data_IF_959885089128
#
_entry.id   IF_959885089128
#
_cell.length_a   1.000
_cell.length_b   1.000
_cell.length_c   1.000
_cell.angle_alpha   90.00
_cell.angle_beta   90.00
_cell.angle_gamma   90.00
#
_symmetry.space_group_name_H-M   'P 1'
#
loop_
_entity.id
_entity.type
_entity.pdbx_description
1 polymer ?
#
# COMPACT_ATOMS: atom_id res chain seq x y z
N UNK A 1 -24.83 -42.35 41.58
CA UNK A 1 -25.54 -42.13 40.42
C UNK A 1 -25.48 -40.53 40.17
N UNK A 2 -24.24 -40.03 40.87
CA UNK A 2 -24.24 -38.41 40.78
C UNK A 2 -22.92 -38.11 39.87
N UNK A 3 -22.51 -38.75 39.07
CA UNK A 3 -20.90 -38.98 38.56
C UNK A 3 -21.26 -38.71 36.69
N UNK A 4 -22.44 -39.08 36.63
CA UNK A 4 -23.42 -38.65 34.82
C UNK A 4 -23.64 -37.30 34.58
N UNK A 5 -23.84 -36.65 35.90
CA UNK A 5 -24.74 -35.07 35.66
C UNK A 5 -23.31 -34.20 35.54
N UNK A 6 -22.60 -34.68 35.79
CA UNK A 6 -21.23 -33.90 35.80
C UNK A 6 -20.82 -34.01 34.03
N UNK A 7 -21.15 -35.49 33.66
CA UNK A 7 -20.81 -35.81 32.33
C UNK A 7 -21.40 -34.40 31.46
N UNK A 8 -22.50 -34.92 31.52
CA UNK A 8 -23.45 -33.45 30.96
C UNK A 8 -23.20 -31.99 31.08
N UNK A 9 -23.08 -31.78 32.48
CA UNK A 9 -22.50 -30.14 32.79
C UNK A 9 -21.66 -29.92 31.84
N UNK A 10 -20.77 -30.93 31.65
CA UNK A 10 -18.83 -30.84 30.83
C UNK A 10 -19.78 -30.74 29.73
N UNK A 11 -20.08 -31.18 29.18
CA UNK A 11 -20.80 -31.76 27.79
C UNK A 11 -21.24 -30.31 26.87
N UNK A 12 -22.48 -29.79 27.96
CA UNK A 12 -23.35 -28.15 27.52
C UNK A 12 -22.11 -27.32 27.93
N UNK A 13 -21.22 -27.07 28.69
CA UNK A 13 -20.00 -26.08 28.82
C UNK A 13 -19.42 -26.41 27.35
N UNK A 14 -18.83 -27.33 26.87
CA UNK A 14 -18.25 -27.51 25.65
C UNK A 14 -18.67 -26.93 24.32
N UNK A 15 -20.08 -27.60 24.51
CA UNK A 15 -20.74 -26.84 23.73
C UNK A 15 -20.41 -25.71 23.38
N UNK A 16 -21.00 -25.13 24.25
CA UNK A 16 -21.83 -23.30 24.53
C UNK A 16 -20.09 -23.01 24.09
N UNK A 17 -19.23 -23.17 24.50
CA UNK A 17 -17.42 -22.79 24.45
C UNK A 17 -17.37 -23.00 22.26
N UNK A 18 -17.58 -23.95 22.17
CA UNK A 18 -17.81 -24.60 21.02
C UNK A 18 -18.46 -23.19 20.32
N UNK A 19 -19.92 -22.88 20.31
CA UNK A 19 -20.13 -22.14 20.10
C UNK A 19 -19.93 -20.41 19.51
N UNK A 20 -19.80 -20.37 20.93
CA UNK A 20 -19.29 -18.83 21.66
C UNK A 20 -18.09 -19.03 20.77
N UNK A 21 -17.10 -19.93 20.72
CA UNK A 21 -15.53 -19.62 19.76
C UNK A 21 -16.46 -19.32 18.28
N UNK A 22 -16.92 -20.43 17.82
CA UNK A 22 -17.29 -20.31 16.21
C UNK A 22 -18.01 -18.93 16.04
N UNK A 23 -19.31 -18.54 16.63
CA UNK A 23 -19.62 -17.07 16.44
C UNK A 23 -18.65 -16.02 16.73
N UNK A 24 -17.33 -15.85 17.71
CA UNK A 24 -16.40 -14.73 17.57
C UNK A 24 -15.86 -14.76 16.15
N UNK A 25 -15.51 -16.55 15.63
CA UNK A 25 -15.11 -16.70 14.45
C UNK A 25 -16.07 -15.90 13.41
N UNK A 26 -16.80 -16.15 13.45
CA UNK A 26 -17.81 -15.76 12.01
C UNK A 26 -17.72 -13.80 12.23
N UNK A 27 -17.63 -13.42 13.82
CA UNK A 27 -17.77 -11.58 13.69
C UNK A 27 -16.25 -11.53 13.24
N UNK A 28 -15.12 -11.92 13.59
CA UNK A 28 -13.91 -11.62 13.38
C UNK A 28 -13.68 -11.33 11.97
N UNK A 29 -14.70 -12.62 11.33
CA UNK A 29 -14.27 -12.83 9.54
C UNK A 29 -15.14 -11.64 8.72
N UNK A 30 -15.95 -11.24 9.22
CA UNK A 30 -16.99 -9.87 8.84
C UNK A 30 -16.17 -8.82 8.89
N UNK A 31 -15.70 -8.80 10.46
CA UNK A 31 -14.58 -7.33 10.54
C UNK A 31 -13.59 -7.34 9.92
N UNK A 32 -12.79 -8.35 9.61
CA UNK A 32 -11.56 -7.92 8.88
C UNK A 32 -12.55 -7.96 7.26
N UNK A 33 -13.26 -8.94 6.71
CA UNK A 33 -13.75 -7.98 5.05
C UNK A 33 -14.32 -6.66 5.29
N UNK A 34 -15.26 -6.46 6.23
CA UNK A 34 -15.52 -5.17 6.15
C UNK A 34 -14.49 -3.79 6.10
N UNK A 35 -13.24 -4.27 7.27
CA UNK A 35 -12.07 -3.39 7.23
C UNK A 35 -11.14 -3.05 6.06
N UNK A 36 -10.85 -4.21 4.97
CA UNK A 36 -10.66 -4.38 4.05
C UNK A 36 -10.92 -4.16 3.16
N UNK A 37 -12.08 -3.95 2.98
CA UNK A 37 -13.24 -3.46 2.06
C UNK A 37 -13.25 -2.18 1.59
N UNK A 38 -12.77 -1.32 2.58
CA UNK A 38 -12.80 0.36 3.33
C UNK A 38 -11.34 0.71 3.06
N UNK A 39 -9.97 -0.08 2.61
CA UNK A 39 -8.91 0.23 2.17
C UNK A 39 -8.68 0.37 0.91
N UNK A 40 -7.83 1.45 0.88
CA UNK A 40 -7.39 2.05 -0.84
C UNK A 40 -5.91 0.95 -1.02
N UNK A 41 -5.81 0.73 -1.89
CA UNK A 41 -4.79 0.01 -2.56
C UNK A 41 -4.35 1.13 -3.53
N UNK A 42 -3.02 1.43 -3.64
CA UNK A 42 -2.65 1.90 -4.63
C UNK A 42 -1.37 1.49 -5.12
N UNK A 43 -1.60 1.82 -6.40
CA UNK A 43 -0.22 1.50 -6.98
C UNK A 43 0.18 2.47 -8.34
N UNK A 44 1.14 2.08 -8.69
CA UNK A 44 1.59 2.34 -9.71
C UNK A 44 2.12 1.50 -11.41
N UNK A 45 0.75 2.01 -11.98
CA UNK A 45 0.33 1.21 -13.37
C UNK A 45 1.04 1.56 -14.25
N UNK A 46 1.75 2.69 -14.42
CA UNK A 46 2.42 2.97 -15.26
C UNK A 46 3.42 4.42 -15.51
N UNK A 47 4.69 4.24 -15.44
CA UNK A 47 6.25 5.07 -15.64
C UNK A 47 6.50 5.35 -17.14
N UNK A 48 5.78 6.87 -17.79
CA UNK A 48 6.93 7.44 -18.92
C UNK A 48 8.12 8.24 -18.40
N UNK A 49 8.75 7.85 -18.88
CA UNK A 49 10.20 8.90 -18.84
C UNK A 49 10.26 9.65 -20.09
N UNK A 50 10.84 10.97 -19.53
CA UNK A 50 11.24 11.68 -20.53
C UNK A 50 12.63 12.57 -20.05
N UNK A 51 13.41 12.68 -21.71
CA UNK A 51 14.83 13.16 -21.39
C UNK A 51 14.65 14.54 -22.19
N UNK A 52 14.76 15.57 -21.47
CA UNK A 52 14.62 17.25 -21.98
C UNK A 52 16.35 17.41 -21.28
N UNK A 53 17.46 17.01 -22.78
CA UNK A 53 18.72 17.70 -21.83
C UNK A 53 19.63 17.22 -20.85
N UNK A 54 19.66 17.41 -20.09
CA UNK A 54 20.38 16.75 -18.66
C UNK A 54 19.67 17.07 -17.54
N UNK A 55 18.06 16.78 -18.04
CA UNK A 55 16.77 16.28 -16.84
C UNK A 55 16.62 14.89 -17.51
N UNK A 56 15.96 14.35 -16.87
CA UNK A 56 15.33 13.61 -16.62
C UNK A 56 13.80 13.68 -15.96
N UNK A 57 12.39 13.46 -16.71
CA UNK A 57 11.72 13.53 -16.31
C UNK A 57 10.56 12.22 -15.95
N UNK A 58 10.21 11.62 -15.02
CA UNK A 58 9.17 10.28 -14.59
C UNK A 58 7.78 11.15 -14.25
N UNK A 59 7.13 10.38 -15.07
CA UNK A 59 5.73 10.67 -15.39
C UNK A 59 5.08 9.11 -14.58
N UNK A 60 4.66 8.86 -13.40
CA UNK A 60 4.61 7.71 -12.87
C UNK A 60 2.86 8.12 -13.07
N UNK A 61 1.65 7.03 -13.54
CA UNK A 61 0.44 7.07 -13.62
C UNK A 61 0.18 6.30 -12.01
N UNK A 62 -0.70 6.95 -10.97
CA UNK A 62 -0.97 6.09 -10.01
C UNK A 62 -2.31 5.76 -9.60
N UNK A 63 -2.68 5.27 -9.78
CA UNK A 63 -4.19 4.10 -9.51
C UNK A 63 -4.44 3.66 -8.64
N UNK A 64 -5.38 3.77 -7.82
CA UNK A 64 -6.53 2.92 -6.57
C UNK A 64 -7.06 2.00 -6.77
N UNK A 65 -6.96 0.95 -6.72
CA UNK A 65 -7.53 0.00 -6.96
C UNK A 65 -8.29 -0.78 -6.10
N UNK A 66 -8.32 -0.56 -4.57
CA UNK A 66 -8.90 -0.31 -3.50
C UNK A 66 -10.60 0.25 -3.42
N UNK A 67 -10.79 0.31 -2.29
CA UNK A 67 -12.70 0.46 -2.08
C UNK A 67 -12.13 2.18 -1.58
N UNK A 68 -11.12 1.84 -0.40
CA UNK A 68 -11.03 3.69 0.43
C UNK A 68 -10.01 4.33 -0.43
N UNK A 69 -10.33 5.78 0.37
CA UNK A 69 -9.88 6.65 -0.40
C UNK A 69 -8.50 6.18 0.35
N UNK A 70 -7.42 6.82 -0.57
CA UNK A 70 -6.04 7.53 0.07
C UNK A 70 -5.77 8.61 0.01
N UNK A 71 -5.20 8.92 1.07
CA UNK A 71 -4.93 10.23 1.53
C UNK A 71 -3.02 10.47 1.77
N UNK A 72 -2.63 11.66 1.45
CA UNK A 72 -1.02 11.81 1.94
C UNK A 72 -0.23 11.23 1.14
N UNK A 73 -0.68 10.81 -0.37
CA UNK A 73 0.04 9.97 -1.06
C UNK A 73 1.36 10.63 -1.51
N UNK A 74 2.00 9.97 -1.29
CA UNK A 74 3.67 10.42 -1.42
C UNK A 74 4.63 9.34 -2.39
N UNK A 75 5.23 10.04 -3.15
CA UNK A 75 6.05 9.19 -4.37
C UNK A 75 7.28 9.91 -3.88
N UNK A 76 8.27 9.06 -4.00
CA UNK A 76 9.78 9.29 -3.53
C UNK A 76 11.00 8.43 -4.33
N UNK A 77 11.67 8.73 -5.33
CA UNK A 77 12.77 8.11 -5.93
C UNK A 77 13.92 7.91 -4.90
N UNK A 78 14.09 7.00 -4.36
CA UNK A 78 15.84 6.63 -3.29
C UNK A 78 16.67 6.99 -4.45
N UNK A 79 17.42 7.93 -3.63
CA UNK A 79 18.78 7.97 -3.73
C UNK A 79 18.90 9.52 -5.10
N UNK A 80 17.40 10.29 -5.20
CA UNK A 80 17.19 11.43 -5.83
C UNK A 80 16.49 12.50 -4.68
N UNK A 81 16.56 13.54 -5.15
CA UNK A 81 16.11 14.67 -4.60
C UNK A 81 14.84 15.18 -5.55
N UNK A 82 13.72 14.79 -5.15
CA UNK A 82 12.13 15.02 -5.26
C UNK A 82 11.92 13.94 -4.92
N UNK A 83 10.07 14.65 -4.33
CA UNK A 83 9.27 13.97 -3.88
C UNK A 83 7.94 14.49 -4.76
N UNK A 84 6.89 13.57 -5.25
CA UNK A 84 5.60 14.36 -5.64
C UNK A 84 4.51 13.69 -4.63
N UNK A 85 3.68 14.44 -4.25
CA UNK A 85 1.97 14.49 -3.32
C UNK A 85 1.12 14.78 -3.78
N UNK A 86 0.27 13.95 -3.66
CA UNK A 86 -1.55 14.21 -3.86
C UNK A 86 -2.14 14.11 -2.93
N UNK A 87 -3.09 15.02 -2.28
CA UNK A 87 -3.79 14.55 -1.10
C UNK A 87 -4.92 13.99 -0.70
N UNK A 88 -5.45 13.25 -2.55
CA UNK A 88 -6.13 12.43 -1.94
C UNK A 88 -6.51 11.62 -3.36
N UNK A 89 -6.32 10.12 -3.52
CA UNK A 89 -6.44 9.48 -4.73
C UNK A 89 -8.22 8.29 -4.04
N UNK A 90 -9.21 9.02 -5.56
CA UNK A 90 -9.98 8.32 -5.25
C UNK A 90 -10.18 6.74 -5.58
N UNK A 91 -11.01 5.62 -4.97
CA UNK A 91 -10.96 4.47 -5.61
C UNK A 91 -11.91 4.89 -7.16
N UNK A 92 -11.31 3.63 -7.85
CA UNK A 92 -11.82 3.77 -9.43
C UNK A 92 -13.66 3.53 -9.33
N UNK A 93 -14.30 4.43 -10.05
CA UNK A 93 -15.36 5.11 -10.16
C UNK A 93 -15.96 5.98 -11.21
N UNK A 94 -17.10 6.98 -10.80
CA UNK A 94 -17.48 8.34 -11.34
C UNK A 94 -16.79 9.47 -11.25
N UNK A 95 -16.08 8.82 -10.26
CA UNK A 95 -15.21 10.43 -9.73
C UNK A 95 -13.35 10.28 -9.65
N UNK A 96 -13.03 8.68 -10.11
CA UNK A 96 -11.85 8.57 -10.88
C UNK A 96 -10.97 8.94 -11.41
N UNK A 97 -10.21 9.46 -10.62
CA UNK A 97 -8.87 10.30 -11.46
C UNK A 97 -7.41 10.13 -11.48
N UNK A 98 -6.80 9.76 -13.08
CA UNK A 98 -5.83 8.73 -12.86
C UNK A 98 -4.82 10.48 -12.74
N UNK A 99 -3.89 9.87 -11.75
CA UNK A 99 -3.07 10.88 -11.00
C UNK A 99 -1.65 10.73 -12.04
N UNK A 100 -1.12 11.70 -13.10
CA UNK A 100 0.04 11.75 -13.38
C UNK A 100 0.67 12.32 -12.40
N UNK A 101 1.78 12.79 -12.17
CA UNK A 101 3.37 12.84 -11.48
C UNK A 101 3.96 13.53 -12.63
N UNK A 102 4.79 14.70 -12.12
CA UNK A 102 6.01 14.30 -12.91
C UNK A 102 7.41 14.62 -11.72
N UNK A 103 7.94 13.34 -11.56
CA UNK A 103 9.40 13.72 -11.41
C UNK A 103 10.11 14.67 -11.57
N UNK A 104 10.97 15.51 -11.47
CA UNK A 104 11.79 16.36 -12.85
C UNK A 104 13.35 16.23 -11.94
N UNK A 105 14.21 15.14 -12.07
CA UNK A 105 15.09 15.05 -12.15
C UNK A 105 16.37 16.04 -12.62
N UNK A 106 16.77 16.55 -12.08
CA UNK A 106 17.58 18.14 -12.61
C UNK A 106 19.35 17.80 -12.46
N UNK A 107 19.51 18.42 -13.50
CA UNK A 107 21.14 18.12 -13.91
C UNK A 107 22.15 18.17 -12.38
N UNK A 108 21.78 18.85 -11.24
CA UNK A 108 22.33 18.85 -9.84
C UNK A 108 22.59 17.55 -8.76
N UNK A 109 21.50 16.81 -9.33
CA UNK A 109 21.48 15.51 -8.63
C UNK A 109 23.09 14.84 -9.09
N UNK A 110 24.32 14.50 -8.22
CA UNK A 110 25.24 14.16 -8.49
C UNK A 110 25.07 12.53 -8.98
N UNK A 111 25.33 12.28 -10.10
CA UNK A 111 25.34 10.78 -10.74
C UNK A 111 26.63 10.29 -9.57
N UNK A 112 26.65 10.53 -8.58
CA UNK A 112 27.52 9.42 -7.62
C UNK A 112 26.79 8.73 -6.98
N UNK A 113 25.53 8.10 -7.58
CA UNK A 113 24.98 6.71 -7.16
C UNK A 113 26.31 5.85 -7.91
N UNK A 114 26.38 4.90 -6.63
CA UNK A 114 27.39 4.03 -6.87
C UNK A 114 26.67 3.28 -7.99
N UNK A 115 27.26 2.65 -9.14
CA UNK A 115 26.91 2.13 -9.85
C UNK A 115 25.98 0.21 -9.54
N UNK A 116 25.96 0.22 -7.71
CA UNK A 116 25.45 -1.25 -7.55
C UNK A 116 24.60 -0.85 -6.30
N UNK A 117 24.16 0.85 -6.27
CA UNK A 117 22.91 0.71 -5.30
C UNK A 117 21.63 0.36 -6.27
N UNK A 118 20.76 -0.59 -5.79
CA UNK A 118 19.44 -0.94 -6.16
C UNK A 118 18.63 -0.45 -5.62
N UNK A 119 18.46 0.86 -6.73
CA UNK A 119 17.32 1.95 -5.88
C UNK A 119 15.91 1.37 -5.98
N UNK A 120 15.10 2.70 -5.30
CA UNK A 120 13.42 2.02 -5.24
C UNK A 120 12.61 3.10 -5.45
N UNK A 121 11.46 2.90 -6.00
CA UNK A 121 10.34 4.04 -5.68
C UNK A 121 9.27 3.32 -5.02
N UNK A 122 9.77 4.73 -4.18
CA UNK A 122 8.26 4.06 -3.00
C UNK A 122 7.54 5.17 -3.00
N UNK A 123 6.48 4.49 -2.67
CA UNK A 123 4.53 4.99 -2.69
C UNK A 123 4.45 5.11 -1.09
N UNK A 124 3.85 5.98 -0.97
CA UNK A 124 3.31 6.41 0.82
C UNK A 124 2.40 6.67 0.89
N UNK A 125 1.32 5.99 1.85
CA UNK A 125 0.22 6.53 1.63
C UNK A 125 -0.69 6.57 2.96
N UNK A 126 -1.85 6.92 3.28
CA UNK A 126 -2.68 6.84 4.54
C UNK A 126 -3.96 6.23 3.99
N UNK A 127 -4.88 5.93 5.05
CA UNK A 127 -6.00 5.68 5.02
C UNK A 127 -6.80 6.66 5.25
N UNK A 128 -8.41 6.60 5.47
CA UNK A 128 -9.18 7.20 6.12
C UNK A 128 -8.94 7.41 7.75
N UNK A 129 -8.64 6.11 8.24
CA UNK A 129 -7.82 6.00 9.73
C UNK A 129 -7.13 6.45 9.88
N UNK A 130 -5.74 6.84 9.31
CA UNK A 130 -4.72 7.83 9.12
C UNK A 130 -3.39 6.20 9.38
N UNK A 131 -4.25 5.14 9.04
CA UNK A 131 -2.71 3.90 9.11
C UNK A 131 -2.17 4.31 7.98
N UNK A 132 -1.22 3.93 7.74
CA UNK A 132 0.13 4.45 6.90
C UNK A 132 0.46 2.99 6.07
N UNK A 133 0.32 3.28 4.57
CA UNK A 133 0.61 1.93 4.08
C UNK A 133 1.73 2.48 3.21
N UNK A 134 3.05 1.33 3.15
CA UNK A 134 4.32 1.61 1.96
C UNK A 134 4.38 0.78 0.86
N UNK A 135 4.73 1.18 -0.24
CA UNK A 135 4.49 0.54 -1.38
C UNK A 135 6.21 0.60 -1.60
N UNK A 136 6.57 -0.40 -2.13
CA UNK A 136 8.13 -0.36 -2.67
C UNK A 136 8.70 -1.18 -3.75
N UNK A 137 9.08 -0.13 -4.97
CA UNK A 137 9.28 -0.99 -6.56
C UNK A 137 10.50 -0.87 -6.82
N UNK A 138 11.03 -1.80 -7.11
CA UNK A 138 12.50 -2.38 -7.29
C UNK A 138 13.12 -1.73 -8.65
N UNK A 139 14.28 -0.50 -8.38
CA UNK A 139 14.67 0.05 -9.70
C UNK A 139 15.86 -0.34 -9.73
N UNK A 140 16.02 -0.67 -11.00
CA UNK A 140 17.55 -1.39 -11.46
C UNK A 140 18.02 0.16 -12.31
N UNK A 141 19.05 0.31 -12.24
CA UNK A 141 19.78 2.09 -13.07
C UNK A 141 20.72 0.97 -14.08
N UNK A 142 20.73 1.19 -15.03
CA UNK A 142 21.93 0.66 -16.13
C UNK A 142 22.37 2.15 -16.95
N UNK A 143 23.90 2.38 -16.42
CA UNK A 143 24.63 3.39 -17.02
C UNK A 143 24.89 2.85 -18.82
N UNK A 144 24.59 3.76 -19.41
CA UNK A 144 24.91 3.53 -21.02
C UNK A 144 26.08 4.69 -21.50
N UNK A 145 27.12 4.10 -22.54
CA UNK A 145 28.00 4.87 -22.55
C UNK A 145 27.61 6.12 -23.62
N UNK A 146 25.99 5.90 -24.08
CA UNK A 146 25.45 6.56 -25.40
C UNK A 146 24.10 7.13 -24.54
N UNK A 147 23.85 8.38 -25.37
CA UNK A 147 22.49 9.13 -24.77
C UNK A 147 21.34 8.50 -25.36
N UNK A 148 20.57 8.26 -23.93
CA UNK A 148 20.56 8.86 -23.06
C UNK A 148 21.76 8.10 -21.97
N UNK A 149 22.25 8.52 -21.17
CA UNK A 149 23.26 7.94 -20.67
C UNK A 149 23.03 7.43 -18.70
N UNK A 150 21.45 7.26 -18.85
CA UNK A 150 20.82 6.54 -17.97
C UNK A 150 20.22 5.79 -18.72
N UNK A 151 19.31 4.28 -18.10
CA UNK A 151 18.33 3.56 -18.21
C UNK A 151 17.60 3.72 -17.06
N UNK A 152 16.55 3.90 -16.55
CA UNK A 152 15.90 3.57 -15.57
C UNK A 152 15.07 2.51 -15.64
N UNK A 153 14.98 1.27 -15.09
CA UNK A 153 14.05 0.24 -14.95
C UNK A 153 12.91 0.06 -13.37
N UNK A 154 12.24 0.46 -13.79
CA UNK A 154 11.28 -0.19 -12.28
C UNK A 154 10.38 -1.17 -12.83
N UNK A 155 10.74 -1.93 -11.65
CA UNK A 155 9.64 -3.26 -11.90
C UNK A 155 8.26 -2.75 -11.13
N UNK A 156 7.09 -2.81 -12.12
CA UNK A 156 6.12 -2.19 -11.39
C UNK A 156 4.77 -3.74 -11.68
N UNK A 157 5.92 -4.73 -11.82
CA UNK A 157 4.88 -5.75 -11.58
C UNK A 157 5.01 -6.82 -10.01
N UNK A 158 5.83 -6.72 -9.73
CA UNK A 158 6.48 -7.06 -8.05
C UNK A 158 7.05 -5.71 -7.43
N UNK A 159 5.75 -5.03 -6.52
CA UNK A 159 6.11 -4.47 -5.41
C UNK A 159 5.90 -5.47 -4.51
N UNK A 160 6.94 -4.58 -3.51
CA UNK A 160 7.20 -4.96 -1.66
C UNK A 160 6.32 -4.12 -1.14
N UNK A 161 4.81 -4.93 -0.28
CA UNK A 161 3.65 -4.17 -0.21
C UNK A 161 4.03 -4.18 1.16
N UNK A 162 4.36 -3.13 2.25
CA UNK A 162 4.07 -3.04 3.53
C UNK A 162 2.72 -2.62 4.27
N UNK A 163 1.94 -3.31 4.45
CA UNK A 163 0.51 -3.25 5.13
C UNK A 163 0.19 -2.99 6.42
N UNK A 164 -0.16 -2.00 7.31
CA UNK A 164 -0.51 -2.12 8.53
C UNK A 164 -1.20 -3.46 8.96
N UNK A 165 -1.21 -4.01 10.04
CA UNK A 165 -2.22 -5.06 10.88
C UNK A 165 -2.78 -4.54 11.48
N UNK A 166 -3.94 -4.10 11.59
CA UNK A 166 -4.13 -3.93 13.07
C UNK A 166 -4.80 -5.17 13.90
N UNK A 167 -4.93 -5.00 15.16
CA UNK A 167 -5.71 -6.42 16.01
C UNK A 167 -7.25 -6.33 15.75
N UNK A 168 -7.73 -7.35 16.01
CA UNK A 168 -9.46 -7.54 15.83
C UNK A 168 -10.03 -6.31 16.55
N UNK A 169 -9.57 -5.67 17.77
CA UNK A 169 -10.54 -4.45 18.35
C UNK A 169 -9.70 -3.55 17.97
N UNK A 170 -8.77 -3.18 17.38
CA UNK A 170 -8.12 -1.79 16.57
C UNK A 170 -9.34 -1.68 15.43
N UNK A 171 -9.47 -2.86 14.85
CA UNK A 171 -10.11 -2.68 13.38
C UNK A 171 -11.35 -2.44 13.60
N UNK A 172 -12.60 -2.92 14.79
CA UNK A 172 -13.65 -2.82 15.15
C UNK A 172 -13.50 -1.22 15.41
N UNK A 173 -12.96 -0.91 16.41
CA UNK A 173 -12.85 0.70 17.15
C UNK A 173 -12.75 1.32 15.98
N UNK A 174 -12.14 0.96 15.06
CA UNK A 174 -11.31 1.77 13.39
C UNK A 174 -12.83 1.99 13.39
N UNK A 175 -13.64 1.35 12.18
CA UNK A 175 -14.81 0.89 11.73
C UNK A 175 -16.05 1.63 12.79
N UNK A 176 -15.91 1.52 13.80
CA UNK A 176 -17.28 2.55 14.98
C UNK A 176 -16.90 3.96 14.90
N UNK A 177 -15.65 4.44 14.22
CA UNK A 177 -15.51 5.92 14.00
C UNK A 177 -15.85 6.65 12.73
N UNK A 178 -16.36 5.30 12.08
CA UNK A 178 -16.73 6.05 10.69
C UNK A 178 -17.71 5.69 10.02
N UNK A 179 -18.49 5.22 11.06
CA UNK A 179 -19.98 5.64 10.67
C UNK A 179 -20.36 6.98 11.49
#
# INVERSE_FOLDING_TARGET
DMDWLWLIGFLVLFAAGGAAFYVWQVIAAHTRDDFRAQQPMLRVTNMSAMTAGNMLTLIPQLENVGRGVAYDCVLHLGGWEGSFSVKKVYPQGPRYQKHSASLVLGPDVPLRAKPQSNGYLRLSYRDRWGLKYDCWYPVTQSLSSQPPLQNIQIDLEHPDVNEPTPSFWEMRTLLRKST
#
